data_IF_336775265416
#
_entry.id   IF_336775265416
#
_cell.length_a   1.000
_cell.length_b   1.000
_cell.length_c   1.000
_cell.angle_alpha   90.00
_cell.angle_beta   90.00
_cell.angle_gamma   90.00
#
_symmetry.space_group_name_H-M   'P 1'
#
loop_
_entity.id
_entity.type
_entity.pdbx_description
1 polymer ?
#
# COMPACT_ATOMS: atom_id res chain seq x y z
N UNK A 1 34.32 -27.36 -43.68
CA UNK A 1 33.97 -27.82 -42.23
C UNK A 1 34.02 -27.00 -40.87
N UNK A 2 35.63 -26.73 -40.61
CA UNK A 2 35.83 -26.21 -39.49
C UNK A 2 34.92 -24.53 -39.35
N UNK A 3 34.70 -24.12 -40.73
CA UNK A 3 33.94 -22.59 -40.48
C UNK A 3 32.17 -22.63 -40.13
N UNK A 4 31.75 -23.82 -40.96
CA UNK A 4 30.39 -23.97 -40.28
C UNK A 4 30.34 -24.13 -38.71
N UNK A 5 31.27 -25.09 -38.10
CA UNK A 5 31.41 -25.38 -36.66
C UNK A 5 30.99 -23.78 -35.88
N UNK A 6 32.37 -23.10 -36.50
CA UNK A 6 32.24 -21.28 -36.22
C UNK A 6 31.09 -20.43 -35.86
N UNK A 7 30.28 -20.78 -37.20
CA UNK A 7 28.76 -19.91 -37.07
C UNK A 7 28.15 -20.37 -36.43
N UNK A 8 28.17 -21.93 -36.51
CA UNK A 8 26.74 -21.85 -35.09
C UNK A 8 26.93 -22.12 -34.01
N UNK A 9 28.36 -22.11 -33.38
CA UNK A 9 28.96 -21.74 -31.64
C UNK A 9 28.62 -20.29 -31.67
N UNK A 10 28.99 -19.63 -32.83
CA UNK A 10 28.48 -18.25 -32.75
C UNK A 10 26.73 -17.48 -32.84
N UNK A 11 26.04 -18.24 -33.43
CA UNK A 11 24.90 -18.05 -33.22
C UNK A 11 24.32 -19.11 -32.22
N UNK A 12 24.85 -19.70 -31.40
CA UNK A 12 24.37 -20.26 -30.15
C UNK A 12 24.68 -19.55 -28.90
N UNK A 13 25.62 -19.08 -28.80
CA UNK A 13 26.23 -18.03 -27.75
C UNK A 13 25.22 -16.62 -28.00
N UNK A 14 25.23 -16.29 -29.46
CA UNK A 14 24.16 -15.05 -30.05
C UNK A 14 22.71 -15.08 -29.03
N UNK A 15 22.46 -16.18 -29.24
CA UNK A 15 20.88 -16.74 -28.64
C UNK A 15 20.81 -16.86 -27.77
N UNK A 16 21.96 -17.29 -26.60
CA UNK A 16 21.99 -17.21 -25.13
C UNK A 16 22.20 -16.12 -24.87
N UNK A 17 23.25 -15.21 -25.28
CA UNK A 17 23.09 -13.43 -24.79
C UNK A 17 21.63 -13.26 -25.02
N UNK A 18 21.13 -13.41 -25.76
CA UNK A 18 19.72 -12.34 -26.34
C UNK A 18 18.83 -12.70 -25.02
N UNK A 19 18.87 -14.44 -24.95
CA UNK A 19 17.92 -14.31 -23.93
C UNK A 19 18.10 -13.94 -22.83
N UNK A 20 19.57 -14.28 -22.01
CA UNK A 20 19.50 -13.84 -20.98
C UNK A 20 19.52 -12.03 -20.94
N UNK A 21 19.89 -11.52 -21.97
CA UNK A 21 19.23 -10.13 -21.49
C UNK A 21 17.71 -9.65 -21.90
N UNK A 22 17.01 -10.32 -22.30
CA UNK A 22 15.10 -10.94 -22.43
C UNK A 22 15.13 -11.29 -21.51
N UNK A 23 15.56 -12.28 -20.52
CA UNK A 23 15.23 -12.55 -19.11
C UNK A 23 15.40 -11.44 -18.28
N UNK A 24 16.42 -10.07 -18.36
CA UNK A 24 16.78 -9.17 -17.17
C UNK A 24 15.66 -8.21 -17.67
N UNK A 25 15.32 -8.40 -19.12
CA UNK A 25 14.47 -7.15 -19.04
C UNK A 25 13.08 -7.45 -19.06
N UNK A 26 12.86 -8.63 -18.99
CA UNK A 26 11.51 -9.09 -17.91
C UNK A 26 11.70 -9.47 -16.59
N UNK A 27 12.58 -9.07 -16.23
CA UNK A 27 13.14 -9.30 -14.66
C UNK A 27 12.32 -7.57 -13.89
N UNK A 28 13.17 -6.85 -15.09
CA UNK A 28 12.92 -5.41 -14.55
C UNK A 28 11.70 -4.70 -14.97
N UNK A 29 10.80 -5.05 -16.11
CA UNK A 29 9.58 -4.70 -16.38
C UNK A 29 8.38 -5.59 -15.18
N UNK A 30 8.68 -6.78 -14.96
CA UNK A 30 8.08 -7.23 -13.85
C UNK A 30 8.63 -6.32 -12.30
N UNK A 31 9.49 -6.03 -12.04
CA UNK A 31 10.10 -4.99 -11.11
C UNK A 31 9.54 -3.23 -11.67
N UNK A 32 8.17 -3.56 -11.70
CA UNK A 32 7.88 -2.31 -11.69
C UNK A 32 7.24 -2.15 -10.42
N UNK A 33 7.32 -1.24 -9.40
CA UNK A 33 6.75 -1.31 -8.10
C UNK A 33 5.06 -0.96 -8.51
N UNK A 34 4.05 -1.73 -7.94
CA UNK A 34 2.90 -1.56 -8.35
C UNK A 34 2.45 -0.31 -7.42
N UNK A 35 2.64 0.39 -8.06
CA UNK A 35 2.37 1.67 -7.82
C UNK A 35 0.73 1.54 -7.77
N UNK A 36 -0.29 1.62 -6.60
CA UNK A 36 -1.57 1.70 -6.77
C UNK A 36 -1.40 3.10 -6.58
N UNK A 37 -1.55 3.61 -7.72
CA UNK A 37 -2.12 5.38 -8.13
C UNK A 37 -3.34 5.03 -7.58
N UNK A 38 -3.23 5.43 -6.18
CA UNK A 38 -5.26 5.75 -5.51
C UNK A 38 -5.12 7.16 -6.44
N UNK A 39 -6.04 7.07 -7.32
CA UNK A 39 -5.90 8.37 -8.69
C UNK A 39 -7.42 8.84 -8.18
N UNK A 40 -7.49 10.17 -8.20
CA UNK A 40 -8.70 11.26 -7.95
C UNK A 40 -10.01 10.50 -7.71
N UNK A 41 -10.23 10.47 -6.36
CA UNK A 41 -11.56 10.35 -5.77
C UNK A 41 -12.24 11.16 -4.99
N UNK A 42 -11.02 13.04 -5.19
CA UNK A 42 -11.13 13.55 -4.21
C UNK A 42 -13.24 14.67 -4.15
N UNK A 43 -13.24 14.73 -5.28
CA UNK A 43 -14.64 14.95 -5.33
C UNK A 43 -16.37 14.19 -4.92
N UNK A 44 -15.99 13.33 -5.85
CA UNK A 44 -17.33 11.99 -5.19
C UNK A 44 -17.24 11.60 -4.01
N UNK A 45 -16.63 11.08 -3.16
CA UNK A 45 -16.20 10.42 -2.24
C UNK A 45 -16.88 11.62 -0.72
N UNK A 46 -16.10 12.59 -0.87
CA UNK A 46 -16.29 13.83 0.03
C UNK A 46 -17.65 14.31 -0.12
N UNK A 47 -18.64 14.38 -1.10
CA UNK A 47 -20.15 14.29 -1.08
C UNK A 47 -20.70 13.58 -0.31
N UNK A 48 -20.29 11.79 -0.62
CA UNK A 48 -20.71 10.91 -0.12
C UNK A 48 -20.37 10.71 1.57
N UNK A 49 -19.41 10.74 2.35
CA UNK A 49 -18.79 10.59 3.42
C UNK A 49 -18.42 11.85 4.54
N UNK A 50 -18.21 12.68 4.01
CA UNK A 50 -17.79 13.94 4.62
C UNK A 50 -17.55 13.83 6.48
N UNK A 51 -18.30 13.59 7.33
CA UNK A 51 -18.42 13.98 8.21
C UNK A 51 -18.22 12.57 9.04
N UNK A 52 -18.92 11.43 8.30
CA UNK A 52 -19.32 10.08 8.85
C UNK A 52 -17.88 8.96 9.46
N UNK A 53 -16.89 9.00 8.49
CA UNK A 53 -15.66 8.37 8.74
C UNK A 53 -14.77 9.18 9.56
N UNK A 54 -14.64 10.77 9.75
CA UNK A 54 -13.69 11.17 11.22
C UNK A 54 -14.81 10.60 12.31
N UNK A 55 -16.17 10.48 12.24
CA UNK A 55 -16.82 9.87 13.53
C UNK A 55 -16.83 8.50 13.82
N UNK A 56 -16.35 7.60 12.90
CA UNK A 56 -15.84 6.60 12.59
C UNK A 56 -15.07 5.92 13.66
N UNK A 57 -14.48 6.79 12.80
CA UNK A 57 -12.39 6.56 13.65
C UNK A 57 -12.35 6.69 14.99
N UNK A 58 -13.24 8.19 15.26
CA UNK A 58 -13.38 8.37 16.76
C UNK A 58 -13.36 7.26 17.61
N UNK A 59 -14.93 6.68 17.22
CA UNK A 59 -15.36 5.71 18.06
C UNK A 59 -15.20 4.46 18.13
N UNK A 60 -14.01 4.05 17.04
CA UNK A 60 -13.45 2.21 16.99
C UNK A 60 -12.20 2.77 17.37
N UNK A 61 -11.29 4.06 17.74
CA UNK A 61 -10.13 4.37 18.16
C UNK A 61 -9.68 4.80 19.52
N UNK A 62 -8.79 4.01 20.15
CA UNK A 62 -7.41 4.47 21.73
C UNK A 62 -7.83 5.90 21.57
N UNK A 63 -8.22 6.60 22.86
CA UNK A 63 -7.11 8.18 22.74
C UNK A 63 -5.66 8.01 22.77
N UNK A 64 -5.70 9.07 22.10
CA UNK A 64 -3.75 8.95 21.96
C UNK A 64 -2.82 8.22 20.96
N UNK A 65 -4.00 7.43 20.07
CA UNK A 65 -3.23 6.98 18.87
C UNK A 65 -2.83 7.68 17.78
N UNK A 66 -2.61 6.85 16.94
CA UNK A 66 -1.63 7.29 15.40
C UNK A 66 -2.77 6.67 14.48
N UNK A 67 -3.32 7.66 13.68
CA UNK A 67 -4.19 7.25 12.39
C UNK A 67 -3.33 7.93 11.40
N UNK A 68 -3.26 7.06 10.23
CA UNK A 68 -2.67 6.93 8.69
C UNK A 68 -3.96 7.51 8.22
N UNK A 69 -4.49 8.35 7.22
CA UNK A 69 -4.98 8.15 6.16
C UNK A 69 -4.63 8.58 4.92
N UNK A 70 -5.05 7.90 3.70
CA UNK A 70 -4.42 7.71 2.46
C UNK A 70 -5.24 8.61 1.83
N UNK A 71 -6.23 9.17 1.60
CA UNK A 71 -6.93 10.19 1.07
C UNK A 71 -7.13 11.22 1.74
N UNK A 72 -6.62 12.20 1.11
CA UNK A 72 -6.73 13.78 0.80
C UNK A 72 -7.93 14.35 2.19
N UNK A 73 -8.46 14.26 1.37
CA UNK A 73 -10.12 15.18 1.47
C UNK A 73 -10.63 14.41 2.82
N UNK A 74 -10.44 13.30 3.27
CA UNK A 74 -10.96 12.31 4.42
C UNK A 74 -9.81 13.15 5.44
N UNK A 75 -8.65 13.05 5.17
CA UNK A 75 -7.35 13.63 6.34
C UNK A 75 -7.86 15.13 6.72
N UNK A 76 -8.00 15.84 5.77
CA UNK A 76 -8.45 17.43 6.03
C UNK A 76 -9.53 17.60 6.38
N UNK A 77 -10.71 16.73 6.58
CA UNK A 77 -11.89 16.23 7.93
C UNK A 77 -11.56 16.30 8.85
N UNK A 78 -10.87 14.90 8.68
CA UNK A 78 -10.73 13.83 9.97
C UNK A 78 -9.47 14.63 11.19
N UNK A 79 -8.79 15.42 10.01
CA UNK A 79 -7.96 15.91 11.34
C UNK A 79 -7.80 17.14 12.27
N UNK A 80 -8.91 18.20 11.85
CA UNK A 80 -9.50 18.83 12.96
C UNK A 80 -10.75 17.95 14.15
N UNK A 81 -11.39 16.76 13.60
CA UNK A 81 -12.39 16.53 14.95
C UNK A 81 -11.54 15.84 15.26
N UNK A 82 -10.24 14.82 15.26
CA UNK A 82 -9.54 13.86 15.77
C UNK A 82 -8.46 14.43 16.35
N UNK A 83 -8.03 15.85 15.93
CA UNK A 83 -6.95 15.98 16.79
C UNK A 83 -7.57 17.24 17.97
N UNK A 84 -6.59 17.66 19.47
CA UNK A 84 -5.27 16.79 19.25
C UNK A 84 -5.45 15.65 20.14
N UNK A 85 -6.92 14.73 20.36
CA UNK A 85 -6.71 13.87 20.70
C UNK A 85 -5.97 12.42 20.11
N UNK A 86 -5.74 12.37 19.14
CA UNK A 86 -5.27 11.44 17.90
C UNK A 86 -4.38 12.88 17.57
N UNK A 87 -3.28 11.68 16.82
CA UNK A 87 -1.85 11.87 15.80
C UNK A 87 -2.38 11.45 14.55
N UNK A 88 -2.63 12.13 13.64
CA UNK A 88 -3.52 12.29 11.97
C UNK A 88 -2.20 11.86 10.88
N UNK A 89 -1.83 11.14 10.10
CA UNK A 89 -1.41 11.22 9.56
C UNK A 89 -1.45 11.05 7.80
N UNK A 90 -0.86 12.02 6.75
CA UNK A 90 -1.87 12.12 5.73
C UNK A 90 -0.40 10.71 5.05
N UNK A 91 -0.74 9.91 4.33
CA UNK A 91 0.13 8.92 3.03
C UNK A 91 -0.84 8.62 1.80
N UNK A 92 0.12 9.63 0.60
CA UNK A 92 -0.90 9.81 -0.55
C UNK A 92 -0.09 8.43 -1.44
N UNK A 93 0.53 7.92 -0.83
CA UNK A 93 1.01 6.97 -1.97
C UNK A 93 1.44 5.50 -1.15
N UNK A 94 0.92 4.46 -1.87
CA UNK A 94 2.01 3.39 -1.75
C UNK A 94 2.92 2.78 -2.61
N UNK A 95 4.05 2.80 -2.22
CA UNK A 95 5.34 2.99 -3.10
C UNK A 95 5.60 1.82 -3.33
N UNK A 96 6.03 0.27 -1.88
CA UNK A 96 5.87 -0.73 -1.77
C UNK A 96 5.29 -1.18 0.00
N UNK A 97 5.50 -2.30 -0.06
CA UNK A 97 5.24 -3.15 1.66
C UNK A 97 6.26 -2.58 2.65
N UNK A 98 7.60 -2.27 2.19
CA UNK A 98 8.77 -2.17 3.01
C UNK A 98 8.61 -0.53 3.27
N UNK A 99 8.47 0.48 2.25
CA UNK A 99 7.85 1.79 2.58
C UNK A 99 6.91 2.70 3.30
N UNK A 100 5.82 1.16 3.28
CA UNK A 100 4.90 1.67 4.02
C UNK A 100 4.94 0.99 5.76
N UNK A 101 6.02 -0.40 5.95
CA UNK A 101 5.79 -0.60 6.68
C UNK A 101 6.63 0.28 7.91
N UNK A 102 8.44 0.62 7.14
CA UNK A 102 9.09 1.83 7.73
C UNK A 102 8.40 3.22 8.56
N UNK A 103 7.31 3.39 7.26
CA UNK A 103 6.73 4.53 7.89
C UNK A 103 6.04 4.65 9.27
N UNK A 104 5.26 3.20 9.39
CA UNK A 104 3.98 2.71 10.38
C UNK A 104 5.25 2.72 11.63
N UNK A 105 6.77 1.85 11.35
CA UNK A 105 7.02 1.95 12.51
C UNK A 105 7.61 3.31 13.10
N UNK A 106 8.37 4.11 12.23
CA UNK A 106 8.62 5.66 12.43
C UNK A 106 7.59 6.66 13.05
N UNK A 107 6.52 6.24 12.59
CA UNK A 107 5.07 7.70 13.21
C UNK A 107 4.74 6.69 14.36
N UNK A 108 5.37 5.41 14.34
CA UNK A 108 4.29 4.89 15.31
C UNK A 108 2.90 4.48 15.30
N UNK A 109 2.48 4.41 13.83
CA UNK A 109 1.04 4.39 13.95
C UNK A 109 0.37 2.99 14.41
N UNK A 110 -1.10 2.98 15.22
CA UNK A 110 -1.66 2.39 15.59
C UNK A 110 -2.74 1.79 14.39
N UNK A 111 -3.66 3.12 13.40
CA UNK A 111 -4.51 2.55 13.08
C UNK A 111 -4.03 3.16 11.56
N UNK A 112 -5.15 2.37 10.22
CA UNK A 112 -5.02 2.79 9.22
C UNK A 112 -6.16 2.89 8.64
N UNK A 113 -6.86 4.23 7.55
CA UNK A 113 -7.85 3.86 7.10
C UNK A 113 -7.55 3.53 5.62
N UNK A 114 -7.69 2.72 4.64
CA UNK A 114 -7.51 2.21 3.46
C UNK A 114 -9.19 1.85 2.88
N UNK A 115 -8.81 1.81 1.36
CA UNK A 115 -9.75 2.07 0.48
C UNK A 115 -9.80 0.96 -0.51
N UNK A 116 -10.62 0.04 -0.97
CA UNK A 116 -10.75 -0.72 -1.81
C UNK A 116 -11.84 -0.57 -2.88
N UNK A 117 -11.08 0.03 -4.12
CA UNK A 117 -11.78 0.15 -5.04
C UNK A 117 -11.91 -0.96 -5.77
N UNK A 118 -11.13 -1.60 -5.65
CA UNK A 118 -11.37 -3.58 -6.01
C UNK A 118 -9.61 -4.04 -5.07
N UNK A 119 -8.99 -3.92 -4.09
CA UNK A 119 -7.85 -3.99 -3.36
C UNK A 119 -7.69 -4.62 -2.31
N UNK A 120 -6.40 -5.09 -1.75
CA UNK A 120 -5.85 -5.91 -1.31
C UNK A 120 -6.51 -7.23 -0.20
N UNK A 121 -7.92 -7.93 -0.97
CA UNK A 121 -8.25 -8.72 0.31
C UNK A 121 -7.36 -9.87 0.92
N UNK A 122 -6.23 -9.97 -0.09
CA UNK A 122 -4.84 -10.48 0.56
C UNK A 122 -4.15 -9.76 1.85
N UNK A 123 -3.99 -8.70 1.68
CA UNK A 123 -3.36 -7.83 3.59
C UNK A 123 -4.51 -8.36 4.63
N UNK A 124 -5.65 -8.77 4.50
CA UNK A 124 -6.57 -8.75 5.50
C UNK A 124 -7.24 -9.93 5.19
N UNK A 125 -6.98 -10.84 4.68
CA UNK A 125 -7.22 -12.25 4.60
C UNK A 125 -6.53 -13.46 5.33
N UNK A 126 -5.47 -12.78 5.48
CA UNK A 126 -4.41 -13.83 5.71
C UNK A 126 -3.36 -13.46 6.56
N UNK A 127 -3.69 -12.26 6.91
CA UNK A 127 -2.16 -11.18 7.35
C UNK A 127 -2.25 -10.98 9.03
N UNK A 128 -1.82 -11.68 9.70
CA UNK A 128 -1.88 -11.17 11.30
C UNK A 128 -1.38 -10.16 11.71
N UNK A 129 -1.03 -9.25 10.92
CA UNK A 129 -0.72 -8.04 11.39
C UNK A 129 -1.78 -6.92 11.53
N UNK A 130 -2.94 -7.14 10.73
CA UNK A 130 -3.65 -5.92 10.58
C UNK A 130 -4.99 -7.00 11.35
N UNK A 131 -5.42 -6.10 12.32
CA UNK A 131 -7.03 -6.68 12.95
C UNK A 131 -7.90 -5.33 11.57
N UNK A 132 -9.16 -5.84 10.85
CA UNK A 132 -9.86 -5.16 10.14
C UNK A 132 -10.96 -4.68 11.03
N UNK A 133 -11.33 -3.45 10.87
CA UNK A 133 -12.71 -3.06 11.42
C UNK A 133 -13.49 -2.27 10.29
N UNK A 134 -14.63 -2.82 9.61
CA UNK A 134 -15.71 -2.71 8.97
C UNK A 134 -16.63 -1.17 8.85
N UNK A 135 -16.50 -0.70 7.81
CA UNK A 135 -16.85 1.23 7.93
C UNK A 135 -17.95 0.69 6.64
N UNK A 136 -17.53 -0.02 5.46
CA UNK A 136 -18.33 -0.13 4.23
C UNK A 136 -17.97 -0.92 3.87
N UNK A 137 -18.43 -1.92 2.24
CA UNK A 137 -18.14 -2.49 1.60
C UNK A 137 -16.18 -2.16 1.24
N UNK A 138 -15.96 -0.93 0.85
CA UNK A 138 -14.52 -0.43 0.24
C UNK A 138 -13.73 0.05 1.25
N UNK A 139 -14.25 0.61 2.43
CA UNK A 139 -13.72 0.90 3.81
C UNK A 139 -13.51 0.09 4.99
N UNK A 140 -12.09 0.33 5.28
CA UNK A 140 -11.36 -0.44 6.43
C UNK A 140 -10.53 0.64 7.48
N UNK A 141 -10.85 0.35 8.55
CA UNK A 141 -10.34 0.92 9.53
C UNK A 141 -9.11 -0.30 9.99
N UNK A 142 -7.69 -0.47 9.83
CA UNK A 142 -7.53 -1.70 9.84
C UNK A 142 -6.72 -1.14 11.11
N UNK A 143 -6.79 -1.86 12.60
CA UNK A 143 -5.80 -2.31 13.64
C UNK A 143 -4.63 -2.66 13.73
N UNK A 144 -3.57 -1.73 13.71
CA UNK A 144 -1.88 -2.76 13.66
C UNK A 144 -1.69 -3.84 15.23
N UNK A 145 -1.44 -4.97 14.47
CA UNK A 145 -1.06 -5.29 16.09
C UNK A 145 0.41 -4.95 16.13
N UNK A 146 0.87 -3.98 17.21
CA UNK A 146 2.38 -4.12 17.50
C UNK A 146 3.26 -5.06 17.50
N UNK A 147 2.60 -6.15 18.33
CA UNK A 147 3.29 -7.17 18.72
C UNK A 147 4.34 -8.17 17.64
N UNK A 148 3.18 -8.10 16.66
CA UNK A 148 3.17 -8.82 15.13
C UNK A 148 4.48 -8.27 14.44
N UNK A 149 3.93 -6.41 14.14
CA UNK A 149 4.63 -5.94 13.60
C UNK A 149 6.38 -5.09 13.96
N UNK A 150 6.44 -5.63 15.20
CA UNK A 150 7.72 -5.51 15.61
C UNK A 150 8.79 -6.08 15.68
N UNK A 151 8.46 -7.41 14.70
CA UNK A 151 9.38 -8.56 14.52
C UNK A 151 9.67 -8.59 12.87
N UNK A 152 9.47 -7.37 12.45
CA UNK A 152 9.61 -7.30 10.78
C UNK A 152 10.50 -6.28 10.78
#
# INVERSE_FOLDING_TARGET
>A
MKDEINKKHVLIIFILLFSIGFYFIELTLHHRPNYYLITESYDEKMEEFGFEIPIFIKQNTEKNSSIMIFDKGIYDVAKPILYPERDVFLRRTYEDEDALFSFIQKNSIDYMLIYFDSGPTHLINNNTFFSPIKYSPEIYLLKINREVFLHL
#
